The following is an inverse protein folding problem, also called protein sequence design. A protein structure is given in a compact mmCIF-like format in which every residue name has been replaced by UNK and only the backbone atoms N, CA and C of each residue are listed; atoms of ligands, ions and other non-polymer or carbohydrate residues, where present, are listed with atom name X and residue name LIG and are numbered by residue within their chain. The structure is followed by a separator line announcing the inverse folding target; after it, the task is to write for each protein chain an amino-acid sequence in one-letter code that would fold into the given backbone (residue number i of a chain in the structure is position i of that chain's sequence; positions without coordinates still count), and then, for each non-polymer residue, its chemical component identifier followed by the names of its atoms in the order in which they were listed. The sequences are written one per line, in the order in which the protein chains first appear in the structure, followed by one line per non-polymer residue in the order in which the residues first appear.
data_IF_198323041424
#
_entry.id   IF_198323041424
#
_cell.length_a   1.000
_cell.length_b   1.000
_cell.length_c   1.000
_cell.angle_alpha   90.00
_cell.angle_beta   90.00
_cell.angle_gamma   90.00
#
_symmetry.space_group_name_H-M   'P 1'
#
loop_
_entity.id
_entity.type
_entity.pdbx_description
1 polymer ?
#
# COMPACT_ATOMS: atom_id res chain seq x y z
N UNK A 1 -1.16 2.57 -4.25
CA UNK A 1 0.59 3.06 -3.92
C UNK A 1 1.03 1.24 -3.43
N UNK A 2 2.47 1.33 -3.72
CA UNK A 2 2.86 0.22 -3.41
C UNK A 2 3.63 0.50 -1.74
N UNK A 3 4.30 -0.61 -1.50
CA UNK A 3 5.61 -0.54 -0.14
C UNK A 3 6.26 1.12 0.04
N UNK A 4 6.98 0.90 -1.07
CA UNK A 4 7.75 1.46 -1.88
C UNK A 4 7.74 2.60 -1.42
N UNK A 5 6.61 3.01 -2.24
CA UNK A 5 6.28 4.34 -1.84
C UNK A 5 5.54 5.24 -0.95
N UNK A 6 5.53 4.01 0.32
CA UNK A 6 5.03 4.71 1.93
C UNK A 6 6.19 4.80 2.44
N UNK A 7 6.73 3.78 2.25
CA UNK A 7 8.47 3.23 3.03
C UNK A 7 9.64 4.08 2.91
N UNK A 8 9.62 4.38 1.48
CA UNK A 8 10.49 4.98 0.45
C UNK A 8 11.77 3.88 0.51
N UNK A 9 12.66 4.54 -0.48
CA UNK A 9 13.54 3.88 -0.64
C UNK A 9 15.10 4.35 -0.52
N UNK A 10 16.28 3.47 -0.38
CA UNK A 10 17.47 3.62 0.04
C UNK A 10 18.41 4.21 -1.39
N UNK A 11 18.49 5.12 -1.75
CA UNK A 11 19.34 5.07 -2.88
C UNK A 11 20.46 5.46 -2.85
N UNK A 12 21.66 5.12 -3.88
CA UNK A 12 23.65 5.49 -3.82
C UNK A 12 23.41 7.06 -3.70
N UNK A 13 23.96 7.36 -2.86
CA UNK A 13 24.20 8.83 -2.88
C UNK A 13 25.71 9.32 -3.32
N UNK A 14 26.05 10.09 -4.45
CA UNK A 14 27.37 10.74 -4.67
C UNK A 14 28.57 10.13 -3.60
N UNK A 15 29.84 10.02 -3.93
CA UNK A 15 30.64 10.03 -2.66
C UNK A 15 30.67 11.42 -2.14
N UNK A 16 31.04 11.77 -0.97
CA UNK A 16 31.48 12.58 -0.03
C UNK A 16 30.06 13.79 -0.24
N UNK A 17 28.95 13.03 -0.36
CA UNK A 17 27.48 13.71 0.09
C UNK A 17 27.25 13.60 1.19
N UNK A 18 27.65 14.95 2.44
CA UNK A 18 26.86 15.43 3.63
C UNK A 18 25.51 15.29 3.15
N UNK A 19 24.82 14.77 4.44
CA UNK A 19 23.45 14.80 4.31
C UNK A 19 23.28 16.65 4.86
N UNK A 20 22.64 16.65 3.82
CA UNK A 20 21.31 18.42 4.11
C UNK A 20 21.02 18.09 5.67
N UNK A 21 19.92 18.82 6.17
CA UNK A 21 19.47 19.48 7.63
C UNK A 21 17.82 18.38 6.67
N UNK A 22 17.36 17.60 7.65
CA UNK A 22 16.37 17.16 6.74
C UNK A 22 16.41 15.85 6.35
N UNK A 23 17.94 15.49 5.70
CA UNK A 23 18.41 14.41 4.12
C UNK A 23 18.50 13.32 5.63
N UNK A 24 18.45 12.09 5.65
CA UNK A 24 19.13 11.23 6.13
C UNK A 24 19.33 9.65 4.61
N UNK A 25 21.02 10.40 5.61
CA UNK A 25 22.64 9.20 4.51
C UNK A 25 22.51 7.97 5.93
N UNK A 26 22.47 6.71 4.88
CA UNK A 26 22.93 5.86 6.07
C UNK A 26 23.67 4.78 4.87
N UNK A 27 24.79 4.85 4.98
CA UNK A 27 26.17 3.42 4.31
C UNK A 27 25.82 3.88 2.95
N UNK A 28 26.06 5.23 2.43
CA UNK A 28 26.82 6.01 1.50
C UNK A 28 25.33 6.22 0.38
N UNK A 29 24.10 6.14 1.10
CA UNK A 29 22.70 5.54 0.62
C UNK A 29 22.10 6.55 0.95
N UNK A 30 21.23 7.65 0.39
CA UNK A 30 20.17 8.75 0.99
C UNK A 30 18.82 8.03 0.94
N UNK A 31 17.82 8.29 1.93
CA UNK A 31 16.45 8.14 1.74
C UNK A 31 15.85 9.19 0.73
N UNK A 32 15.14 8.71 0.15
CA UNK A 32 13.87 9.34 -0.79
C UNK A 32 12.60 8.42 -1.05
N UNK A 33 11.41 9.07 -1.72
CA UNK A 33 10.17 8.81 -2.03
C UNK A 33 9.53 8.12 -1.70
N UNK A 34 9.71 8.02 -0.62
CA UNK A 34 8.71 7.22 0.83
C UNK A 34 7.75 8.44 1.11
N UNK A 35 6.51 8.35 1.76
CA UNK A 35 5.45 9.35 2.01
C UNK A 35 6.23 10.55 3.15
N UNK A 36 5.89 11.90 2.88
CA UNK A 36 6.10 12.70 4.01
C UNK A 36 5.19 12.83 4.40
N UNK A 37 5.21 13.72 6.03
CA UNK A 37 4.19 14.97 6.13
C UNK A 37 3.52 15.80 5.37
N UNK A 38 4.19 16.19 4.19
CA UNK A 38 3.63 17.29 3.32
C UNK A 38 3.15 16.55 2.18
N UNK A 39 3.40 15.36 2.34
CA UNK A 39 2.56 14.28 1.43
C UNK A 39 1.09 14.91 1.73
N UNK A 40 0.70 14.91 3.00
CA UNK A 40 -0.22 14.86 3.60
C UNK A 40 -0.97 16.30 3.81
N UNK A 41 -2.12 16.31 3.31
CA UNK A 41 -2.75 17.40 3.14
C UNK A 41 -3.78 17.76 4.31
N UNK A 42 -4.37 18.91 4.39
CA UNK A 42 -5.04 19.66 6.07
C UNK A 42 -6.63 18.40 6.09
N UNK A 43 -6.87 18.17 4.87
CA UNK A 43 -7.87 17.08 4.39
C UNK A 43 -7.72 15.68 4.38
N UNK A 44 -6.38 15.14 4.83
CA UNK A 44 -5.92 14.05 5.23
C UNK A 44 -6.47 13.19 3.77
N UNK A 45 -5.91 14.02 2.76
CA UNK A 45 -5.81 13.24 1.36
C UNK A 45 -4.40 13.23 0.80
N UNK A 46 -3.81 12.06 1.00
CA UNK A 46 -2.35 11.74 0.22
C UNK A 46 -2.39 12.09 -1.40
N UNK A 47 -1.40 13.06 -1.59
CA UNK A 47 -1.51 12.43 -3.21
C UNK A 47 0.01 12.43 -3.60
N UNK A 48 0.50 11.82 -4.43
CA UNK A 48 1.80 11.31 -4.72
C UNK A 48 2.25 10.52 -5.79
N UNK A 49 3.10 10.51 -6.52
CA UNK A 49 3.41 10.23 -7.83
C UNK A 49 4.07 8.93 -7.18
N UNK A 50 3.42 8.31 -7.72
CA UNK A 50 4.22 6.65 -7.76
C UNK A 50 5.53 6.21 -8.23
N UNK A 51 6.32 5.57 -7.74
CA UNK A 51 7.65 5.58 -7.90
C UNK A 51 8.05 4.63 -8.98
N UNK A 52 7.25 3.35 -9.66
CA UNK A 52 7.07 2.62 -10.84
C UNK A 52 6.94 3.39 -11.92
N UNK A 53 5.73 4.24 -11.96
CA UNK A 53 4.97 4.27 -13.21
C UNK A 53 4.87 5.86 -13.43
N UNK A 54 5.36 6.95 -12.03
CA UNK A 54 5.24 8.17 -12.25
C UNK A 54 3.47 8.60 -12.09
N UNK A 55 2.38 7.39 -11.86
CA UNK A 55 1.21 7.96 -11.82
C UNK A 55 1.16 8.41 -10.73
N UNK A 56 0.03 9.58 -10.68
CA UNK A 56 -0.62 9.64 -9.10
C UNK A 56 -1.22 9.04 -9.02
N UNK A 57 -1.19 8.79 -7.15
CA UNK A 57 -1.95 8.25 -6.40
C UNK A 57 -2.53 9.00 -5.92
N UNK A 58 -4.02 9.26 -5.25
CA UNK A 58 -4.51 10.03 -4.16
C UNK A 58 -5.65 9.11 -3.50
N UNK A 59 -5.48 9.16 -1.81
CA UNK A 59 -6.10 8.23 -0.78
C UNK A 59 -6.68 9.47 0.33
N UNK A 60 -8.26 8.96 -0.22
CA UNK A 60 -8.48 10.38 1.23
C UNK A 60 -8.61 8.78 2.64
N UNK A 61 -7.47 9.29 3.35
CA UNK A 61 -7.38 8.77 4.75
C UNK A 61 -8.56 8.98 5.71
N UNK A 62 -9.62 9.55 6.04
CA UNK A 62 -10.95 9.94 6.81
C UNK A 62 -11.90 8.50 6.64
N UNK A 63 -11.27 7.44 5.67
CA UNK A 63 -12.08 6.33 5.31
C UNK A 63 -11.37 4.77 5.77
N UNK A 64 -10.21 5.69 6.86
CA UNK A 64 -9.14 4.48 7.27
C UNK A 64 -9.12 4.25 9.20
N UNK A 65 -10.06 4.20 9.57
CA UNK A 65 -9.80 4.45 11.10
C UNK A 65 -8.64 3.73 11.32
N UNK A 66 -8.07 2.71 11.34
CA UNK A 66 -7.12 2.36 11.81
C UNK A 66 -6.11 3.57 11.90
N UNK A 67 -5.86 4.41 10.36
CA UNK A 67 -4.89 4.89 10.50
C UNK A 67 -5.40 6.70 11.23
N UNK A 68 -6.41 6.72 11.25
CA UNK A 68 -6.70 8.18 12.18
C UNK A 68 -6.14 7.78 12.76
N UNK A 69 -6.60 6.62 14.33
CA UNK A 69 -5.88 6.46 15.55
C UNK A 69 -4.52 6.19 15.59
N UNK A 70 -3.80 5.95 14.71
CA UNK A 70 -2.01 6.08 14.61
C UNK A 70 -1.99 7.97 14.35
N UNK A 71 -2.73 8.32 13.39
CA UNK A 71 -2.35 9.68 13.33
C UNK A 71 -2.55 10.66 14.45
N UNK A 72 -3.70 10.50 15.07
CA UNK A 72 -3.56 11.03 16.60
C UNK A 72 -2.97 11.12 17.78
N UNK A 73 -2.30 10.15 17.64
CA UNK A 73 -0.99 9.42 18.58
C UNK A 73 0.42 10.31 18.58
N UNK A 74 0.04 10.91 17.46
CA UNK A 74 1.86 11.62 16.78
C UNK A 74 1.28 13.27 16.80
N UNK A 75 1.77 13.77 17.95
CA UNK A 75 1.21 15.46 18.01
C UNK A 75 1.81 16.19 16.93
N UNK A 76 1.10 17.23 16.25
CA UNK A 76 1.26 17.99 15.47
C UNK A 76 3.11 18.53 14.95
N UNK A 77 3.42 19.19 16.70
CA UNK A 77 4.98 19.08 16.54
C UNK A 77 6.04 18.31 16.10
N UNK A 78 5.56 17.27 16.15
CA UNK A 78 6.58 15.68 15.61
C UNK A 78 6.19 15.36 14.05
N UNK A 79 5.52 15.99 13.12
CA UNK A 79 4.77 15.97 12.06
C UNK A 79 5.52 16.38 10.48
N UNK A 80 7.01 16.27 10.92
CA UNK A 80 8.02 16.69 10.09
C UNK A 80 9.06 15.52 9.08
N UNK A 81 8.95 15.68 8.04
CA UNK A 81 10.00 14.65 7.44
C UNK A 81 8.93 13.34 6.92
N UNK A 82 9.52 12.31 7.01
CA UNK A 82 9.26 11.14 6.55
C UNK A 82 7.95 10.36 7.65
N UNK A 83 6.89 9.77 6.98
CA UNK A 83 5.91 9.41 8.12
C UNK A 83 6.09 8.02 8.39
N UNK A 84 6.56 7.85 7.78
CA UNK A 84 7.03 6.15 8.66
C UNK A 84 8.65 6.15 8.95
N UNK A 85 8.86 5.92 10.14
CA UNK A 85 10.08 6.12 10.75
C UNK A 85 10.45 4.76 11.76
N UNK A 86 11.74 4.31 11.81
CA UNK A 86 11.96 3.64 12.77
C UNK A 86 12.35 4.23 13.57
N UNK A 87 11.53 4.65 15.08
CA UNK A 87 11.58 5.21 16.23
C UNK A 87 12.59 5.07 17.11
N UNK A 88 12.98 3.66 17.26
CA UNK A 88 14.65 3.50 17.81
C UNK A 88 15.55 4.39 17.43
N UNK A 89 15.88 3.87 15.95
CA UNK A 89 17.01 4.40 15.40
C UNK A 89 16.51 6.18 14.77
N UNK A 90 15.39 6.62 14.80
CA UNK A 90 15.02 8.36 14.56
C UNK A 90 15.13 8.38 13.06
N UNK A 91 14.83 7.72 12.16
CA UNK A 91 15.51 7.40 10.36
C UNK A 91 14.20 6.63 9.83
N UNK A 92 14.24 6.69 8.76
CA UNK A 92 12.94 5.96 8.06
C UNK A 92 13.87 4.33 8.47
N UNK A 93 13.00 3.05 8.28
CA UNK A 93 13.15 2.09 8.17
C UNK A 93 14.31 1.77 6.65
N UNK A 94 15.70 0.95 7.36
CA UNK A 94 16.40 0.60 6.37
C UNK A 94 15.52 -0.89 5.63
N UNK A 95 15.82 -1.08 4.27
CA UNK A 95 15.27 -1.49 3.51
C UNK A 95 15.20 -3.33 3.84
N UNK A 96 16.21 -3.47 5.06
CA UNK A 96 15.51 -5.22 5.53
C UNK A 96 14.87 -4.71 6.51
N UNK A 97 15.24 -3.98 7.04
CA UNK A 97 14.65 -4.02 8.87
C UNK A 97 13.07 -3.66 8.65
N UNK A 98 12.51 -3.28 7.83
CA UNK A 98 11.21 -3.16 7.88
C UNK A 98 10.04 -4.22 7.87
N UNK A 99 10.58 -5.08 6.92
CA UNK A 99 10.05 -6.50 6.85
C UNK A 99 10.20 -7.55 7.77
N UNK A 100 11.56 -6.99 8.67
CA UNK A 100 11.66 -8.03 9.87
C UNK A 100 10.86 -7.58 11.24
N UNK A 101 10.86 -6.01 10.97
CA UNK A 101 9.90 -5.78 12.68
C UNK A 101 8.12 -6.25 11.76
N UNK A 102 8.06 -6.18 10.38
CA UNK A 102 6.63 -6.53 10.07
C UNK A 102 6.46 -8.36 10.53
N UNK A 103 7.21 -9.02 9.91
CA UNK A 103 7.49 -10.63 10.57
C UNK A 103 7.64 -10.24 12.13
N UNK A 104 8.29 -9.80 12.88
CA UNK A 104 8.12 -9.96 14.90
C UNK A 104 6.50 -9.92 14.72
N UNK A 105 5.63 -8.73 14.39
CA UNK A 105 4.03 -8.34 14.54
C UNK A 105 3.35 -9.43 14.04
N UNK A 106 3.95 -9.87 12.58
CA UNK A 106 2.76 -10.99 11.90
C UNK A 106 2.88 -12.00 12.88
N UNK A 107 3.91 -12.66 13.46
CA UNK A 107 4.36 -13.85 14.41
C UNK A 107 3.84 -13.44 15.18
N UNK A 108 3.60 -12.95 16.52
CA UNK A 108 3.29 -12.80 17.55
C UNK A 108 1.30 -12.76 17.00
N UNK A 109 0.97 -12.40 16.15
CA UNK A 109 -0.36 -12.36 16.12
C UNK A 109 -1.23 -13.83 15.04
N UNK A 110 -0.11 -14.76 15.10
CA UNK A 110 -0.33 -16.02 14.17
C UNK A 110 -0.68 -15.99 12.66
N UNK A 111 -0.24 -14.74 12.11
CA UNK A 111 0.09 -14.67 10.66
C UNK A 111 1.08 -15.44 10.13
N UNK A 112 0.73 -16.24 9.08
CA UNK A 112 1.69 -17.46 8.51
C UNK A 112 2.94 -16.67 7.73
N UNK A 113 4.21 -17.20 7.80
CA UNK A 113 5.65 -16.84 7.40
C UNK A 113 5.32 -16.79 5.96
N UNK A 114 4.34 -17.46 5.09
CA UNK A 114 4.35 -17.15 3.82
C UNK A 114 3.84 -15.62 3.37
N UNK A 115 2.78 -15.37 4.08
CA UNK A 115 2.29 -13.68 4.19
C UNK A 115 3.25 -13.01 3.96
N UNK A 116 3.57 -11.83 3.38
CA UNK A 116 4.31 -10.63 3.52
C UNK A 116 3.32 -9.19 3.76
N UNK A 117 3.83 -8.49 3.84
CA UNK A 117 3.10 -7.44 3.86
C UNK A 117 2.94 -6.76 2.49
N UNK A 118 3.59 -6.62 1.67
CA UNK A 118 3.25 -6.62 0.04
C UNK A 118 2.10 -7.16 -0.18
N UNK A 119 1.82 -8.24 0.35
CA UNK A 119 0.19 -9.21 0.29
C UNK A 119 -0.81 -8.52 0.37
N UNK A 120 -0.72 -7.49 1.44
CA UNK A 120 -1.74 -6.37 1.89
C UNK A 120 -2.37 -5.45 0.44
N UNK A 121 -1.75 -5.60 -0.72
CA UNK A 121 -2.43 -4.81 -1.59
C UNK A 121 -3.16 -5.05 -2.28
N UNK A 122 -2.87 -6.89 -2.37
CA UNK A 122 -3.60 -8.00 -3.31
C UNK A 122 -4.80 -8.09 -2.45
N UNK A 123 -4.61 -8.38 -1.07
CA UNK A 123 -5.78 -8.43 0.28
C UNK A 123 -6.61 -7.20 -0.32
N UNK A 124 -6.19 -5.83 -0.13
CA UNK A 124 -7.05 -5.00 -0.84
C UNK A 124 -7.81 -5.30 -1.65
N UNK A 125 -7.28 -5.20 -3.14
CA UNK A 125 -7.88 -5.29 -4.32
C UNK A 125 -9.07 -6.55 -4.45
N UNK A 126 -8.77 -7.84 -3.61
CA UNK A 126 -9.65 -8.59 -3.72
C UNK A 126 -10.55 -8.11 -2.74
N UNK A 127 -10.69 -7.81 -1.22
CA UNK A 127 -11.91 -7.14 -0.33
C UNK A 127 -12.91 -6.26 -1.59
N UNK A 128 -12.06 -5.53 -2.01
CA UNK A 128 -12.83 -4.45 -2.22
C UNK A 128 -13.72 -5.06 -3.86
N UNK A 129 -13.25 -6.47 -5.01
CA UNK A 129 -14.25 -7.43 -5.46
C UNK A 129 -14.77 -7.82 -4.79
N UNK A 130 -14.65 -8.62 -3.87
CA UNK A 130 -15.54 -9.55 -2.92
C UNK A 130 -16.91 -8.79 -2.63
N UNK A 131 -16.73 -7.54 -2.25
CA UNK A 131 -17.88 -6.04 -1.91
C UNK A 131 -18.59 -5.53 -2.90
N UNK A 132 -17.73 -6.05 -4.13
CA UNK A 132 -18.80 -5.44 -5.04
C UNK A 132 -18.25 -4.40 -6.03
N UNK A 133 -17.42 -3.71 -5.60
CA UNK A 133 -17.01 -2.48 -6.22
C UNK A 133 -16.53 -2.66 -7.94
N UNK A 134 -16.94 -1.71 -8.67
CA UNK A 134 -16.50 -1.54 -10.08
C UNK A 134 -14.75 -1.89 -10.19
N UNK A 135 -14.83 -3.24 -11.54
CA UNK A 135 -13.58 -2.69 -11.86
C UNK A 135 -12.79 -1.39 -12.14
N UNK A 136 -13.52 -0.33 -12.62
CA UNK A 136 -12.88 0.97 -12.69
C UNK A 136 -12.56 1.84 -11.46
N UNK A 137 -13.21 1.03 -10.37
CA UNK A 137 -13.03 1.58 -8.88
C UNK A 137 -11.86 0.99 -8.34
N UNK A 138 -11.67 -0.22 -8.74
CA UNK A 138 -10.48 -0.73 -8.25
C UNK A 138 -9.40 -0.51 -9.14
N UNK A 139 -9.65 -0.32 -9.69
CA UNK A 139 -7.88 0.27 -11.11
C UNK A 139 -7.46 1.56 -10.56
N UNK A 140 -7.96 2.48 -9.62
CA UNK A 140 -7.85 4.03 -9.30
C UNK A 140 -7.22 3.75 -8.12
N UNK A 141 -7.80 3.09 -7.02
CA UNK A 141 -7.09 2.78 -5.66
C UNK A 141 -5.19 1.99 -5.99
N UNK A 142 -4.91 1.15 -6.44
CA UNK A 142 -3.64 0.97 -6.67
C UNK A 142 -2.78 1.65 -7.79
N UNK A 143 -3.40 2.88 -8.04
CA UNK A 143 -2.22 3.30 -9.24
C UNK A 143 -1.64 2.49 -10.47
N UNK A 144 -2.31 1.14 -10.50
CA UNK A 144 -1.62 0.27 -11.45
C UNK A 144 -2.55 0.63 -13.08
N UNK A 145 -1.83 1.04 -14.10
CA UNK A 145 -2.00 1.52 -15.34
C UNK A 145 -2.34 0.37 -16.12
N UNK A 146 -2.40 -0.58 -16.24
CA UNK A 146 -2.64 -2.08 -16.86
C UNK A 146 -3.39 -2.77 -16.63
N UNK A 147 -4.28 -3.29 -17.65
CA UNK A 147 -5.49 -4.32 -17.40
C UNK A 147 -4.71 -5.76 -17.06
N UNK A 148 -3.71 -5.88 -17.30
CA UNK A 148 -3.31 -7.25 -17.56
C UNK A 148 -2.63 -7.51 -15.74
N UNK A 149 -2.29 -6.70 -14.69
CA UNK A 149 -1.89 -6.51 -13.59
C UNK A 149 -3.02 -7.10 -12.51
N UNK A 150 -3.92 -6.33 -12.58
CA UNK A 150 -4.75 -6.34 -11.77
C UNK A 150 -6.13 -7.87 -11.87
N UNK A 151 -6.12 -8.42 -13.34
CA UNK A 151 -6.75 -9.72 -13.47
C UNK A 151 -5.52 -11.06 -12.67
N UNK A 152 -4.22 -10.47 -12.08
CA UNK A 152 -2.99 -11.08 -11.65
C UNK A 152 -3.41 -10.86 -10.10
N UNK A 153 -3.96 -9.62 -9.34
CA UNK A 153 -4.06 -10.20 -8.12
C UNK A 153 -5.30 -10.36 -7.96
N UNK A 154 -6.61 -10.70 -8.56
CA UNK A 154 -7.82 -10.81 -8.21
C UNK A 154 -7.20 -13.21 -7.83
N UNK A 155 -6.94 -12.88 -6.33
CA UNK A 155 -7.21 -13.93 -6.24
C UNK A 155 -8.56 -14.97 -5.83
N UNK A 156 -9.86 -14.11 -5.98
CA UNK A 156 -10.70 -14.87 -6.21
C UNK A 156 -11.55 -14.92 -7.74
N UNK A 157 -10.29 -15.58 -8.31
CA UNK A 157 -10.93 -16.21 -9.83
C UNK A 157 -11.89 -17.07 -9.60
N UNK A 158 -11.51 -17.99 -8.90
CA UNK A 158 -12.24 -19.54 -8.79
C UNK A 158 -14.06 -19.09 -8.20
N UNK A 159 -13.68 -17.80 -7.20
CA UNK A 159 -15.23 -17.40 -6.76
C UNK A 159 -15.62 -16.52 -7.64
N UNK A 160 -15.42 -16.33 -8.59
CA UNK A 160 -16.05 -15.56 -9.71
C UNK A 160 -16.32 -16.35 -10.83
N UNK A 161 -15.58 -17.59 -11.12
CA UNK A 161 -16.04 -18.76 -11.98
C UNK A 161 -17.40 -19.04 -11.41
N UNK A 162 -17.47 -19.52 -10.21
CA UNK A 162 -18.17 -20.29 -9.85
C UNK A 162 -19.12 -19.39 -9.70
N UNK A 163 -19.41 -18.27 -9.69
CA UNK A 163 -20.37 -17.15 -9.41
C UNK A 163 -20.63 -16.64 -10.70
N UNK A 164 -20.46 -17.14 -12.11
CA UNK A 164 -20.59 -16.66 -13.29
C UNK A 164 -21.28 -18.35 -13.43
N UNK A 165 -21.00 -19.31 -12.98
CA UNK A 165 -21.31 -20.60 -13.34
C UNK A 165 -23.02 -20.88 -12.59
N UNK A 166 -22.83 -20.06 -11.71
CA UNK A 166 -24.56 -20.16 -10.60
C UNK A 166 -25.30 -18.99 -11.51
N UNK A 167 -24.82 -18.10 -12.32
CA UNK A 167 -25.70 -17.10 -12.96
C UNK A 167 -26.17 -18.17 -14.76
N UNK A 168 -25.17 -18.56 -15.06
CA UNK A 168 -25.55 -19.63 -15.89
C UNK A 168 -26.55 -20.02 -15.75
N UNK A 169 -26.15 -21.13 -14.75
CA UNK A 169 -27.13 -22.07 -14.68
C UNK A 169 -28.62 -21.81 -13.97
N UNK A 170 -28.54 -20.61 -13.51
CA UNK A 170 -29.68 -19.63 -12.95
C UNK A 170 -30.58 -19.26 -14.51
N UNK A 171 -29.50 -18.56 -14.91
CA UNK A 171 -30.41 -18.35 -16.33
C UNK A 171 -30.96 -19.34 -17.57
N UNK A 172 -29.88 -20.58 -17.65
CA UNK A 172 -30.38 -22.06 -18.43
C UNK A 172 -31.92 -23.00 -17.41
N UNK A 173 -31.78 -22.74 -16.14
CA UNK A 173 -33.21 -23.32 -15.74
C UNK A 173 -34.28 -22.10 -15.93
N UNK A 174 -33.97 -21.29 -15.65
CA UNK A 174 -35.33 -19.78 -16.32
C UNK A 174 -35.80 -20.42 -17.73
N UNK A 175 -34.81 -20.85 -18.73
CA UNK A 175 -35.42 -20.89 -19.98
C UNK A 175 -35.39 -22.44 -20.56
N UNK A 176 -35.09 -23.31 -19.80
CA UNK A 176 -35.48 -25.08 -19.72
C UNK A 176 -36.62 -25.22 -19.21
N UNK A 177 -37.39 -24.29 -18.59
CA UNK A 177 -38.90 -24.85 -17.98
C UNK A 177 -39.95 -24.21 -18.40
N UNK A 178 -40.20 -23.57 -19.26
CA UNK A 178 -41.23 -23.08 -20.17
C UNK A 178 -41.15 -23.28 -21.66
#
# INVERSE_FOLDING_TARGET
MRQRDVIGEWTPAPDGTAAKPGEFVLNGRRWGRGLTWEDLSRDLVIRKATTKTGAFAAHDLKLCPLVLDLLERIPPEQRNGPLIIDEAAGRPYAESAFGREWLIVARAVGIPNHVWNMDARAGAITEAEDAGADLDHIRSAPADSQTSTTQRYSRGAVGKSRRVAEMRLAYRSLRNGS
#
